data_IF_710550844986
#
_entry.id   IF_710550844986
#
_cell.length_a   1.000
_cell.length_b   1.000
_cell.length_c   1.000
_cell.angle_alpha   90.00
_cell.angle_beta   90.00
_cell.angle_gamma   90.00
#
_symmetry.space_group_name_H-M   'P 1'
#
loop_
_entity.id
_entity.type
_entity.pdbx_description
1 polymer ?
#
# COMPACT_ATOMS: atom_id res chain seq x y z
N UNK A 1 -9.27 -9.06 -44.78
CA UNK A 1 -9.40 -8.15 -43.29
C UNK A 1 -9.39 -8.96 -42.65
N UNK A 2 -8.57 -8.83 -41.41
CA UNK A 2 -9.25 -9.91 -40.46
C UNK A 2 -9.86 -9.43 -39.70
N UNK A 3 -11.29 -10.53 -39.26
CA UNK A 3 -12.73 -9.92 -38.67
C UNK A 3 -12.26 -9.65 -37.23
N UNK A 4 -13.43 -9.20 -36.47
CA UNK A 4 -13.07 -8.47 -35.58
C UNK A 4 -12.78 -9.18 -33.84
N UNK A 5 -13.38 -10.61 -34.54
CA UNK A 5 -13.40 -11.68 -33.65
C UNK A 5 -12.00 -12.29 -33.56
N UNK A 6 -10.81 -12.54 -34.46
CA UNK A 6 -10.07 -12.71 -34.70
C UNK A 6 -8.74 -11.73 -33.90
N UNK A 7 -9.54 -10.10 -33.89
CA UNK A 7 -8.43 -9.41 -33.01
C UNK A 7 -8.43 -9.39 -31.85
N UNK A 8 -9.75 -9.65 -31.54
CA UNK A 8 -10.18 -9.56 -29.94
C UNK A 8 -9.80 -10.82 -29.38
N UNK A 9 -9.45 -12.01 -30.43
CA UNK A 9 -8.75 -13.35 -29.55
C UNK A 9 -7.66 -13.49 -29.49
N UNK A 10 -6.72 -12.72 -30.26
CA UNK A 10 -5.47 -11.99 -30.29
C UNK A 10 -5.38 -11.21 -28.91
N UNK A 11 -5.67 -10.27 -28.65
CA UNK A 11 -5.83 -9.30 -27.66
C UNK A 11 -6.36 -9.89 -26.18
N UNK A 12 -6.59 -11.10 -26.31
CA UNK A 12 -7.37 -11.98 -25.11
C UNK A 12 -6.09 -12.81 -24.60
N UNK A 13 -5.46 -13.29 -25.85
CA UNK A 13 -4.88 -14.50 -25.67
C UNK A 13 -3.45 -13.82 -25.18
N UNK A 14 -2.81 -13.03 -25.79
CA UNK A 14 -1.46 -11.86 -25.33
C UNK A 14 -2.12 -11.16 -23.93
N UNK A 15 -3.08 -10.86 -23.22
CA UNK A 15 -2.95 -10.13 -22.11
C UNK A 15 -3.35 -11.76 -21.30
N UNK A 16 -3.52 -12.84 -21.41
CA UNK A 16 -3.69 -14.11 -20.20
C UNK A 16 -2.09 -14.65 -20.23
N UNK A 17 -1.22 -14.31 -21.45
CA UNK A 17 -0.10 -15.08 -21.51
C UNK A 17 1.16 -14.24 -20.88
N UNK A 18 0.93 -12.84 -20.84
CA UNK A 18 1.46 -12.02 -19.68
C UNK A 18 0.80 -11.99 -18.57
N UNK A 19 0.02 -12.20 -18.15
CA UNK A 19 -0.62 -12.44 -16.69
C UNK A 19 0.06 -13.70 -15.93
N UNK A 20 -0.12 -15.34 -16.93
CA UNK A 20 0.69 -16.01 -16.51
C UNK A 20 2.26 -15.96 -16.74
N UNK A 21 2.75 -15.35 -17.30
CA UNK A 21 4.28 -14.97 -17.47
C UNK A 21 4.55 -14.31 -16.01
N UNK A 22 3.60 -12.80 -15.61
CA UNK A 22 4.16 -12.62 -14.43
C UNK A 22 3.59 -12.88 -13.17
N UNK A 23 2.81 -13.88 -13.13
CA UNK A 23 2.73 -14.50 -12.22
C UNK A 23 3.43 -15.95 -11.28
N UNK A 24 4.03 -15.89 -12.43
CA UNK A 24 4.89 -17.18 -12.32
C UNK A 24 6.28 -16.65 -11.88
N UNK A 25 6.65 -15.33 -12.25
CA UNK A 25 8.12 -14.43 -12.03
C UNK A 25 8.15 -14.18 -10.23
N UNK A 26 9.29 -15.01 -9.82
CA UNK A 26 9.69 -15.16 -8.24
C UNK A 26 9.59 -13.66 -8.03
N UNK A 27 9.77 -12.64 -8.27
CA UNK A 27 10.11 -11.44 -8.16
C UNK A 27 9.04 -10.39 -8.17
N UNK A 28 7.86 -10.67 -9.02
CA UNK A 28 6.43 -10.74 -8.79
C UNK A 28 6.00 -10.83 -7.56
N UNK A 29 5.95 -12.19 -7.20
CA UNK A 29 5.36 -12.66 -6.08
C UNK A 29 6.21 -11.77 -4.73
N UNK A 30 6.94 -11.71 -4.72
CA UNK A 30 7.82 -10.92 -3.64
C UNK A 30 7.47 -9.49 -3.63
N UNK A 31 7.60 -9.01 -4.56
CA UNK A 31 7.39 -7.28 -5.02
C UNK A 31 5.72 -7.19 -4.14
N UNK A 32 4.56 -8.12 -4.84
CA UNK A 32 3.20 -7.83 -4.25
C UNK A 32 3.37 -8.28 -2.40
N UNK A 33 4.28 -9.54 -2.16
CA UNK A 33 4.33 -9.03 -0.43
C UNK A 33 5.16 -8.22 0.01
N UNK A 34 6.15 -7.71 -0.51
CA UNK A 34 6.83 -6.44 0.00
C UNK A 34 5.99 -5.08 0.37
N UNK A 35 4.80 -4.88 -0.91
CA UNK A 35 3.99 -3.58 -0.93
C UNK A 35 2.82 -4.43 0.62
N UNK A 36 2.85 -5.19 0.64
CA UNK A 36 1.76 -5.61 1.08
C UNK A 36 2.57 -5.74 2.97
N UNK A 37 3.74 -5.76 3.20
CA UNK A 37 4.50 -5.89 4.46
C UNK A 37 4.50 -4.10 4.89
N UNK A 38 5.05 -3.95 3.70
CA UNK A 38 4.90 -1.76 3.61
C UNK A 38 3.81 -1.55 4.57
N UNK A 39 2.76 -1.87 4.10
CA UNK A 39 1.38 -1.26 4.71
C UNK A 39 1.38 -1.56 6.10
N UNK A 40 1.68 -3.09 6.72
CA UNK A 40 1.12 -3.76 7.83
C UNK A 40 2.42 -2.30 8.86
N UNK A 41 3.46 -2.53 8.21
CA UNK A 41 4.61 -1.98 9.10
C UNK A 41 4.26 -0.63 9.36
N UNK A 42 3.90 0.25 8.37
CA UNK A 42 3.58 1.39 8.77
C UNK A 42 2.10 1.99 9.77
N UNK A 43 1.55 0.88 9.79
CA UNK A 43 0.41 0.63 10.27
C UNK A 43 1.05 0.46 11.81
N UNK A 44 2.02 -0.75 11.83
CA UNK A 44 2.43 -0.63 13.23
C UNK A 44 3.16 0.12 13.84
N UNK A 45 4.00 0.90 12.77
CA UNK A 45 4.97 2.39 13.65
C UNK A 45 4.12 3.17 13.90
N UNK A 46 2.61 3.66 13.04
CA UNK A 46 1.86 4.11 13.67
C UNK A 46 0.87 4.71 15.00
N UNK A 47 0.67 3.00 15.22
CA UNK A 47 0.24 2.42 16.56
C UNK A 47 1.75 2.38 17.71
N UNK A 48 2.50 2.14 17.42
CA UNK A 48 3.80 2.58 18.46
C UNK A 48 4.06 4.08 18.54
N UNK A 49 4.11 4.82 17.61
CA UNK A 49 4.30 6.34 17.64
C UNK A 49 3.24 6.42 18.96
N UNK A 50 1.81 6.04 19.01
CA UNK A 50 0.71 6.84 19.17
C UNK A 50 0.69 6.26 20.81
N UNK A 51 1.09 5.25 20.89
CA UNK A 51 1.52 4.40 22.67
C UNK A 51 2.37 5.88 23.37
N UNK A 52 3.26 5.95 22.52
CA UNK A 52 4.48 6.77 23.16
C UNK A 52 4.17 8.24 23.52
N UNK A 53 3.50 8.83 22.98
CA UNK A 53 2.55 9.77 22.94
C UNK A 53 1.57 9.63 24.02
N UNK A 54 1.24 8.82 24.24
CA UNK A 54 -0.24 8.62 25.55
C UNK A 54 1.12 8.69 26.83
N UNK A 55 1.85 7.89 26.65
CA UNK A 55 3.15 7.58 27.84
C UNK A 55 2.96 9.45 27.94
N UNK A 56 3.82 9.82 27.37
CA UNK A 56 4.56 11.29 27.64
C UNK A 56 3.33 12.02 27.96
N UNK A 57 1.96 12.23 27.55
CA UNK A 57 0.98 12.68 27.85
C UNK A 57 0.54 12.65 29.16
N UNK A 58 0.54 11.00 29.58
CA UNK A 58 0.40 10.81 31.17
C UNK A 58 1.37 11.09 32.20
N UNK A 59 2.38 11.57 31.63
CA UNK A 59 3.69 11.64 32.19
C UNK A 59 3.40 13.54 32.31
N UNK A 60 2.55 14.10 31.58
CA UNK A 60 2.54 15.44 31.69
C UNK A 60 3.82 16.19 30.74
N UNK A 61 4.21 15.80 30.16
CA UNK A 61 5.39 16.06 29.26
C UNK A 61 4.79 16.68 27.91
N UNK A 62 3.86 16.48 27.31
CA UNK A 62 3.00 16.48 26.52
C UNK A 62 1.72 17.71 26.75
N UNK A 63 1.59 18.46 26.52
CA UNK A 63 -0.18 19.60 27.07
C UNK A 63 -0.95 18.45 26.09
N UNK A 64 -0.82 18.30 24.81
CA UNK A 64 -1.76 18.19 23.18
C UNK A 64 -2.22 16.71 24.10
N UNK A 65 -3.61 16.10 23.80
CA UNK A 65 -4.07 14.90 24.25
C UNK A 65 -3.95 14.14 22.92
N UNK A 66 -2.96 13.11 22.62
CA UNK A 66 -2.93 12.18 21.27
C UNK A 66 -4.63 11.43 20.70
N UNK A 67 -4.21 11.78 19.55
CA UNK A 67 -5.49 11.12 18.69
C UNK A 67 -5.17 9.93 18.18
N UNK A 68 -5.86 9.19 18.13
CA UNK A 68 -5.84 7.81 17.73
C UNK A 68 -5.56 7.40 16.10
N UNK A 69 -4.54 6.60 15.60
CA UNK A 69 -4.15 6.89 14.19
C UNK A 69 -5.30 6.32 13.27
N UNK A 70 -5.89 7.38 12.38
CA UNK A 70 -7.18 6.64 11.95
C UNK A 70 -6.01 6.36 10.10
N UNK A 71 -7.16 5.26 9.22
CA UNK A 71 -6.95 5.35 8.08
C UNK A 71 -6.70 6.39 6.80
N UNK A 72 -5.86 6.04 6.65
CA UNK A 72 -5.82 7.19 5.66
C UNK A 72 -7.19 7.71 4.80
N UNK A 73 -7.91 8.64 4.34
CA UNK A 73 -8.49 8.78 4.00
C UNK A 73 -8.62 8.97 2.43
N UNK A 74 -8.76 8.21 1.50
CA UNK A 74 -8.77 7.89 0.44
C UNK A 74 -8.84 9.40 -0.99
N UNK A 75 -7.63 9.99 -1.31
CA UNK A 75 -7.57 11.30 -2.01
C UNK A 75 -6.88 12.40 -0.55
N UNK A 76 -6.51 11.80 0.49
CA UNK A 76 -5.89 12.65 1.14
C UNK A 76 -4.64 12.65 0.77
N UNK A 77 -4.17 14.19 0.30
CA UNK A 77 -2.31 14.99 -0.26
C UNK A 77 -1.66 13.81 0.91
N UNK A 78 -0.62 13.10 0.28
CA UNK A 78 0.88 13.03 1.56
C UNK A 78 1.55 14.20 1.14
N UNK A 79 1.29 15.26 2.29
CA UNK A 79 2.57 16.19 2.48
C UNK A 79 3.50 15.25 2.93
N UNK A 80 4.62 14.87 1.55
CA UNK A 80 5.90 15.01 2.03
C UNK A 80 6.45 16.39 2.72
N UNK A 81 6.79 16.85 3.72
CA UNK A 81 7.89 17.23 3.98
C UNK A 81 9.08 17.44 3.43
N UNK A 82 9.38 17.88 2.87
CA UNK A 82 10.58 18.11 2.09
C UNK A 82 11.73 18.49 3.43
N UNK A 83 12.70 17.52 3.45
CA UNK A 83 14.03 18.23 4.15
C UNK A 83 15.03 18.23 3.19
#
# INVERSE_FOLDING_TARGET
MPDNYFLSLTKLWASLTQELVYKHNYHYKVLYSQAAQQILRTVAESFRSYYSLIIAYREGKISDKPKIPNYRKKGGMATFING
#
